data_IF_662520524363
#
_entry.id   IF_662520524363
#
_cell.length_a   1.000
_cell.length_b   1.000
_cell.length_c   1.000
_cell.angle_alpha   90.00
_cell.angle_beta   90.00
_cell.angle_gamma   90.00
#
_symmetry.space_group_name_H-M   'P 1'
#
loop_
_entity.id
_entity.type
_entity.pdbx_description
1 polymer ?
#
# COMPACT_ATOMS: atom_id res chain seq x y z
N UNK A 1 10.51 -12.05 -28.45
CA UNK A 1 9.03 -11.67 -27.15
C UNK A 1 9.12 -10.73 -26.18
N UNK A 2 8.18 -9.55 -26.74
CA UNK A 2 8.00 -8.44 -25.76
C UNK A 2 7.61 -9.16 -24.11
N UNK A 3 8.38 -8.76 -23.28
CA UNK A 3 7.96 -9.23 -22.23
C UNK A 3 6.88 -8.14 -21.67
N UNK A 4 5.64 -8.75 -20.83
CA UNK A 4 4.75 -7.85 -20.78
C UNK A 4 5.43 -7.51 -19.78
N UNK A 5 4.79 -6.34 -19.31
CA UNK A 5 5.74 -6.37 -17.83
C UNK A 5 4.90 -6.41 -16.17
N UNK A 6 5.30 -7.72 -15.72
CA UNK A 6 3.95 -7.83 -14.30
C UNK A 6 5.12 -7.52 -13.61
N UNK A 7 4.02 -6.36 -12.44
CA UNK A 7 5.04 -5.21 -11.36
C UNK A 7 5.41 -6.51 -10.42
N UNK A 8 4.53 -7.73 -10.35
CA UNK A 8 5.09 -8.93 -9.58
C UNK A 8 5.23 -10.23 -10.04
N UNK A 9 5.82 -10.29 -11.36
CA UNK A 9 6.64 -11.36 -11.69
C UNK A 9 5.94 -12.50 -12.37
N UNK A 10 4.84 -12.44 -12.27
CA UNK A 10 3.74 -13.55 -12.25
C UNK A 10 3.18 -13.88 -13.76
N UNK A 11 3.05 -14.50 -14.49
CA UNK A 11 2.59 -15.12 -16.02
C UNK A 11 1.46 -14.51 -15.76
N UNK A 12 0.75 -13.50 -16.95
CA UNK A 12 -0.38 -12.75 -16.97
C UNK A 12 -1.45 -14.03 -17.06
N UNK A 13 -2.94 -14.17 -16.57
CA UNK A 13 -4.30 -14.85 -16.93
C UNK A 13 -4.98 -14.26 -17.17
N UNK A 14 -5.76 -14.44 -18.11
CA UNK A 14 -7.26 -14.15 -18.53
C UNK A 14 -8.39 -14.96 -17.27
N UNK A 15 -9.17 -14.52 -16.77
CA UNK A 15 -10.02 -15.21 -16.07
C UNK A 15 -11.10 -15.37 -16.78
N UNK A 16 -11.62 -14.77 -17.78
CA UNK A 16 -13.00 -14.85 -18.54
C UNK A 16 -14.55 -14.95 -17.72
N UNK A 17 -14.18 -14.44 -16.62
CA UNK A 17 -15.32 -14.27 -15.30
C UNK A 17 -15.43 -12.82 -15.56
N UNK A 18 -17.45 -12.34 -14.86
CA UNK A 18 -16.82 -11.68 -13.91
C UNK A 18 -17.73 -11.49 -12.62
N UNK A 19 -17.06 -11.26 -11.44
CA UNK A 19 -18.13 -11.09 -10.70
C UNK A 19 -18.34 -9.98 -9.91
N UNK A 20 -19.84 -9.77 -9.64
CA UNK A 20 -20.03 -8.70 -9.01
C UNK A 20 -21.13 -9.02 -8.12
N UNK A 21 -21.29 -8.09 -7.00
CA UNK A 21 -22.18 -8.26 -5.89
C UNK A 21 -22.63 -6.66 -5.45
N UNK A 22 -23.52 -6.92 -3.92
CA UNK A 22 -24.02 -5.80 -3.71
C UNK A 22 -23.38 -5.11 -2.13
N UNK A 23 -22.28 -5.85 -1.94
CA UNK A 23 -21.21 -5.85 -1.13
C UNK A 23 -19.76 -5.84 -1.69
N UNK A 24 -19.16 -4.77 -1.08
CA UNK A 24 -17.75 -4.87 -1.93
C UNK A 24 -16.77 -5.43 -1.24
N UNK A 25 -16.70 -5.84 -0.28
CA UNK A 25 -15.83 -7.14 0.71
C UNK A 25 -16.21 -8.14 0.55
N UNK A 26 -17.57 -8.57 0.33
CA UNK A 26 -17.42 -10.25 -0.08
C UNK A 26 -17.35 -10.00 -1.48
N UNK A 27 -17.75 -8.86 -2.25
CA UNK A 27 -17.36 -9.48 -3.70
C UNK A 27 -15.88 -9.62 -4.13
N UNK A 28 -14.93 -8.55 -3.39
CA UNK A 28 -13.13 -8.50 -3.90
C UNK A 28 -13.08 -10.12 -3.03
N UNK A 29 -13.35 -10.67 -1.51
CA UNK A 29 -13.41 -11.46 -0.87
C UNK A 29 -13.51 -13.32 -1.85
N UNK A 30 -14.52 -13.18 -2.78
CA UNK A 30 -15.04 -14.57 -3.84
C UNK A 30 -13.92 -14.38 -4.83
N UNK A 31 -13.85 -13.19 -5.46
CA UNK A 31 -12.74 -12.63 -6.65
C UNK A 31 -11.26 -12.82 -6.03
N UNK A 32 -11.06 -12.69 -4.60
CA UNK A 32 -9.44 -13.19 -4.48
C UNK A 32 -9.66 -14.82 -4.05
N UNK A 33 -10.67 -15.33 -4.06
CA UNK A 33 -10.30 -16.74 -3.37
C UNK A 33 -10.69 -17.28 -5.07
N UNK A 34 -11.03 -16.94 -5.96
CA UNK A 34 -11.06 -17.48 -7.25
C UNK A 34 -9.35 -17.27 -7.77
N UNK A 35 -9.27 -16.08 -7.47
CA UNK A 35 -7.64 -16.22 -7.83
C UNK A 35 -6.62 -16.75 -7.57
N UNK A 36 -7.11 -17.47 -6.40
CA UNK A 36 -5.77 -18.65 -5.33
C UNK A 36 -5.54 -17.83 -4.22
N UNK A 37 -6.46 -16.46 -3.79
CA UNK A 37 -5.30 -15.88 -2.94
C UNK A 37 -6.72 -15.92 -1.45
N UNK A 38 -6.31 -16.41 -0.40
CA UNK A 38 -6.58 -16.22 1.05
C UNK A 38 -7.64 -14.99 1.12
N UNK A 39 -8.71 -14.97 1.15
CA UNK A 39 -9.26 -13.71 1.67
C UNK A 39 -9.17 -13.31 3.47
N UNK A 40 -9.13 -14.43 3.97
CA UNK A 40 -8.51 -13.87 5.46
C UNK A 40 -7.15 -13.71 6.07
N UNK A 41 -6.30 -14.20 4.71
CA UNK A 41 -4.69 -13.95 5.25
C UNK A 41 -4.77 -13.05 5.90
N UNK A 42 -4.02 -13.00 6.92
CA UNK A 42 -2.85 -11.71 7.72
C UNK A 42 -1.93 -11.10 6.61
N UNK A 43 -0.85 -10.12 7.32
CA UNK A 43 -0.52 -9.44 6.78
C UNK A 43 1.17 -10.74 6.74
N UNK A 44 1.42 -10.38 5.14
CA UNK A 44 2.84 -11.62 4.80
C UNK A 44 2.58 -12.67 4.27
N UNK A 45 1.23 -13.22 4.00
CA UNK A 45 1.11 -13.83 2.86
C UNK A 45 0.84 -13.11 1.85
N UNK A 46 1.41 -14.36 0.53
CA UNK A 46 0.95 -13.75 -0.69
C UNK A 46 -0.57 -13.19 -1.24
N UNK A 47 -0.85 -12.32 -1.25
CA UNK A 47 -0.45 -10.80 -2.15
C UNK A 47 0.11 -10.02 -1.15
N UNK A 48 -0.44 -10.09 0.43
CA UNK A 48 0.02 -9.14 1.28
C UNK A 48 0.96 -9.30 1.86
N UNK A 49 2.25 -8.97 1.41
CA UNK A 49 3.63 -9.11 1.74
C UNK A 49 4.12 -8.14 2.25
N UNK A 50 3.66 -7.07 1.34
CA UNK A 50 4.17 -5.77 1.88
C UNK A 50 3.07 -4.63 2.31
N UNK A 51 1.91 -5.06 3.10
CA UNK A 51 0.87 -4.37 3.26
C UNK A 51 -0.04 -5.39 4.07
N UNK A 52 -0.89 -4.96 4.85
CA UNK A 52 -1.83 -5.33 5.41
C UNK A 52 -2.71 -5.99 4.16
N UNK A 53 -3.94 -6.90 4.89
CA UNK A 53 -5.12 -7.37 3.89
C UNK A 53 -5.92 -6.47 3.70
N UNK A 54 -5.93 -5.53 3.00
CA UNK A 54 -7.33 -4.53 3.16
C UNK A 54 -9.02 -5.25 2.83
N UNK A 55 -9.18 -5.90 2.37
CA UNK A 55 -10.10 -7.04 2.30
C UNK A 55 -10.81 -7.49 4.08
N UNK A 56 -9.25 -8.25 4.19
CA UNK A 56 -9.48 -8.11 6.15
C UNK A 56 -10.24 -7.24 7.05
N UNK A 57 -8.88 -6.10 6.42
CA UNK A 57 -9.08 -4.56 7.29
C UNK A 57 -10.66 -4.69 7.12
N UNK A 58 -11.54 -4.29 5.96
CA UNK A 58 -12.94 -4.14 6.30
C UNK A 58 -13.56 -4.96 6.50
N UNK A 59 -13.16 -6.19 6.47
CA UNK A 59 -14.28 -7.41 7.32
C UNK A 59 -14.17 -6.94 8.79
N UNK A 60 -13.08 -7.06 9.24
CA UNK A 60 -13.20 -7.05 10.58
C UNK A 60 -13.97 -5.25 11.92
N UNK A 61 -13.68 -4.43 10.37
CA UNK A 61 -14.46 -3.39 10.88
C UNK A 61 -15.99 -3.30 10.93
N UNK A 62 -16.30 -4.47 9.86
CA UNK A 62 -17.51 -4.87 9.72
C UNK A 62 -18.42 -4.11 8.28
N UNK A 63 -17.53 -4.09 7.23
CA UNK A 63 -17.95 -3.45 5.91
C UNK A 63 -18.58 -4.63 4.85
N UNK A 64 -18.22 -5.85 5.63
CA UNK A 64 -18.72 -6.88 4.79
C UNK A 64 -18.06 -8.47 5.21
N UNK A 65 -18.71 -9.34 4.70
CA UNK A 65 -17.82 -10.58 5.01
C UNK A 65 -16.81 -11.29 4.26
N UNK A 66 -15.85 -11.58 4.79
CA UNK A 66 -14.32 -12.73 4.01
C UNK A 66 -15.12 -13.75 4.35
N UNK A 67 -15.92 -14.05 4.81
CA UNK A 67 -16.06 -16.10 5.19
C UNK A 67 -17.10 -16.24 4.21
N UNK A 68 -16.70 -17.30 3.43
CA UNK A 68 -17.42 -17.82 1.98
C UNK A 68 -18.75 -18.22 2.75
N UNK A 69 -18.94 -18.84 3.68
CA UNK A 69 -20.26 -19.72 4.36
C UNK A 69 -21.42 -18.28 4.35
N UNK A 70 -20.66 -17.37 4.82
CA UNK A 70 -21.22 -15.87 4.71
C UNK A 70 -22.04 -15.00 3.81
N UNK A 71 -21.63 -15.51 2.11
CA UNK A 71 -21.68 -15.73 1.17
C UNK A 71 -22.57 -16.07 0.32
N UNK A 72 -23.68 -15.16 -0.37
CA UNK A 72 -24.50 -16.24 -1.00
C UNK A 72 -23.64 -15.81 -2.64
N UNK A 73 -22.96 -16.88 -3.32
CA UNK A 73 -22.77 -16.65 -4.25
C UNK A 73 -23.28 -17.17 -5.38
N UNK A 74 -24.23 -16.49 -6.37
CA UNK A 74 -24.98 -17.23 -7.60
C UNK A 74 -24.43 -17.19 -8.38
N UNK A 75 -24.54 -18.49 -9.13
CA UNK A 75 -23.89 -18.78 -10.74
C UNK A 75 -22.62 -19.63 -10.50
N UNK A 76 -22.35 -20.28 -11.62
CA UNK A 76 -21.19 -21.42 -11.64
C UNK A 76 -19.71 -20.74 -11.33
N UNK A 77 -19.16 -20.95 -10.60
CA UNK A 77 -17.86 -20.88 -10.46
C UNK A 77 -16.99 -21.58 -11.43
N UNK A 78 -15.80 -21.21 -12.24
CA UNK A 78 -15.16 -22.24 -13.01
C UNK A 78 -14.07 -22.87 -12.18
N UNK A 79 -13.23 -23.50 -12.41
CA UNK A 79 -12.18 -24.51 -11.90
C UNK A 79 -10.90 -23.47 -11.69
N UNK A 80 -10.69 -22.63 -11.04
CA UNK A 80 -9.79 -22.18 -11.12
C UNK A 80 -8.28 -22.87 -11.70
N UNK A 81 -8.31 -22.57 -13.05
CA UNK A 81 -6.37 -23.20 -13.26
C UNK A 81 -5.42 -22.48 -13.88
N UNK A 82 -5.25 -21.42 -13.52
CA UNK A 82 -4.12 -20.69 -13.16
C UNK A 82 -4.04 -19.43 -12.07
N UNK A 83 -4.07 -20.21 -10.74
CA UNK A 83 -3.80 -19.20 -9.69
C UNK A 83 -2.66 -18.10 -9.83
N UNK A 84 -3.32 -17.34 -9.16
CA UNK A 84 -1.85 -16.02 -8.43
C UNK A 84 -0.80 -16.57 -8.29
N UNK A 85 0.52 -16.25 -8.79
CA UNK A 85 1.63 -16.98 -8.36
C UNK A 85 2.86 -15.67 -8.62
N UNK A 86 3.26 -15.68 -7.44
CA UNK A 86 4.37 -14.08 -7.19
C UNK A 86 5.91 -14.96 -7.59
N UNK A 87 6.76 -14.22 -8.69
CA UNK A 87 8.17 -14.90 -8.80
C UNK A 87 9.10 -13.76 -8.04
N UNK A 88 8.78 -13.66 -6.37
CA UNK A 88 9.45 -12.65 -5.11
C UNK A 88 8.98 -12.39 -4.86
N UNK A 89 9.41 -11.82 -3.21
CA UNK A 89 9.01 -11.25 -2.39
C UNK A 89 8.42 -12.26 -0.97
N UNK A 90 9.12 -13.58 -0.85
CA UNK A 90 8.75 -14.74 -0.20
C UNK A 90 10.70 -14.38 0.29
N UNK A 91 11.83 -13.85 -0.10
CA UNK A 91 12.52 -13.46 0.57
C UNK A 91 12.66 -13.19 2.14
N UNK A 92 13.37 -14.52 3.52
CA UNK A 92 13.06 -14.31 4.86
C UNK A 92 13.49 -13.31 5.96
N UNK A 93 14.19 -12.19 4.42
CA UNK A 93 14.49 -11.07 5.39
C UNK A 93 13.34 -9.79 5.03
N UNK A 94 12.30 -10.32 4.04
CA UNK A 94 11.56 -8.91 3.32
C UNK A 94 10.43 -8.47 4.72
N UNK A 95 10.04 -9.39 5.45
CA UNK A 95 9.41 -9.17 6.90
C UNK A 95 9.48 -8.31 7.82
N UNK A 96 11.25 -8.66 7.81
CA UNK A 96 11.71 -7.57 8.98
C UNK A 96 11.75 -6.26 8.47
N UNK A 97 12.13 -6.74 6.81
CA UNK A 97 12.53 -4.82 6.30
C UNK A 97 10.92 -4.30 6.15
N UNK A 98 10.32 -5.14 5.60
CA UNK A 98 9.07 -4.12 5.52
C UNK A 98 8.41 -3.80 6.96
N UNK A 99 8.24 -4.36 8.06
CA UNK A 99 7.96 -3.91 9.11
C UNK A 99 8.90 -2.98 9.88
N UNK A 100 10.20 -2.81 10.09
CA UNK A 100 10.78 -1.79 10.14
C UNK A 100 10.70 -0.56 9.42
N UNK A 101 10.22 -0.88 7.95
CA UNK A 101 10.26 0.38 7.04
C UNK A 101 9.00 0.66 7.43
N UNK A 102 7.80 0.02 7.98
CA UNK A 102 6.30 0.56 8.32
C UNK A 102 6.73 1.13 9.38
N UNK A 103 7.48 0.64 10.70
CA UNK A 103 7.29 2.15 11.89
C UNK A 103 8.01 2.95 11.47
N UNK A 104 8.73 3.18 10.92
CA UNK A 104 9.88 4.40 10.23
C UNK A 104 8.51 5.31 9.39
N UNK A 105 8.22 4.76 8.35
CA UNK A 105 7.21 5.62 7.78
C UNK A 105 5.82 6.09 8.74
N UNK A 106 5.55 5.35 9.62
CA UNK A 106 4.54 5.60 10.59
C UNK A 106 4.64 6.88 11.37
N UNK A 107 6.20 6.78 12.00
CA UNK A 107 7.07 8.02 12.72
C UNK A 107 6.87 9.07 12.20
N UNK A 108 7.69 9.29 10.51
CA UNK A 108 7.34 10.64 9.89
C UNK A 108 6.54 10.70 9.26
N UNK A 109 5.36 10.18 9.01
CA UNK A 109 3.79 10.56 9.26
C UNK A 109 3.06 10.96 10.46
N UNK A 110 3.10 10.72 11.61
CA UNK A 110 2.71 10.95 12.87
C UNK A 110 3.83 12.40 13.17
N UNK A 111 5.15 12.58 12.84
CA UNK A 111 5.73 13.55 13.11
C UNK A 111 5.53 14.63 12.12
N UNK A 112 5.14 14.30 11.06
CA UNK A 112 4.43 15.28 9.78
C UNK A 112 3.44 16.53 10.57
N UNK A 113 2.11 15.46 10.71
CA UNK A 113 1.14 15.53 11.45
C UNK A 113 0.98 16.51 12.65
N UNK A 114 1.75 16.26 13.44
CA UNK A 114 2.46 16.92 14.97
C UNK A 114 3.01 18.15 14.61
N UNK A 115 4.06 18.29 13.60
CA UNK A 115 4.53 19.45 13.16
C UNK A 115 3.82 20.21 12.09
N UNK A 116 2.95 20.18 11.37
CA UNK A 116 1.73 20.47 10.49
C UNK A 116 2.22 21.67 10.16
N UNK A 117 1.75 22.42 10.49
CA UNK A 117 2.35 24.73 10.63
C UNK A 117 3.71 24.36 9.98
N UNK A 118 4.88 23.80 10.52
CA UNK A 118 6.06 23.97 10.41
C UNK A 118 6.53 23.95 8.37
N UNK A 119 6.01 22.32 8.36
CA UNK A 119 6.11 21.73 6.80
C UNK A 119 5.51 22.51 5.97
N UNK A 120 3.59 22.81 6.18
CA UNK A 120 2.62 24.12 5.43
C UNK A 120 3.90 25.06 4.74
N UNK A 121 4.19 25.88 6.31
CA UNK A 121 5.00 27.23 6.28
C UNK A 121 6.55 26.88 5.24
N UNK A 122 7.10 25.82 5.09
CA UNK A 122 8.18 25.49 4.73
C UNK A 122 8.06 25.02 2.91
N UNK A 123 7.16 24.30 2.65
CA UNK A 123 7.30 23.23 1.88
C UNK A 123 5.52 23.53 1.06
N UNK A 124 4.89 24.48 1.33
CA UNK A 124 3.22 24.18 0.61
C UNK A 124 3.23 24.40 -0.63
N UNK A 125 2.82 23.21 -1.57
CA UNK A 125 2.97 23.41 -3.00
C UNK A 125 3.86 22.33 -3.59
N UNK A 126 5.14 21.63 -2.90
CA UNK A 126 5.72 20.50 -2.65
C UNK A 126 5.30 19.59 -2.12
N UNK A 127 5.90 18.53 -2.54
CA UNK A 127 5.62 17.20 -2.62
C UNK A 127 6.83 16.59 -1.94
N UNK A 128 6.64 16.50 -0.61
CA UNK A 128 8.14 16.31 0.47
C UNK A 128 8.04 15.07 1.18
N UNK A 129 9.49 14.48 0.83
CA UNK A 129 9.51 13.00 1.54
C UNK A 129 10.36 13.22 2.91
N UNK A 130 10.01 12.68 3.46
CA UNK A 130 10.84 12.28 4.90
C UNK A 130 10.94 10.80 5.17
N UNK A 131 12.09 10.66 5.36
CA UNK A 131 13.25 9.65 5.91
C UNK A 131 14.16 9.43 7.75
N UNK A 132 13.22 9.16 8.45
CA UNK A 132 13.69 9.12 9.78
C UNK A 132 13.26 10.42 10.38
N UNK A 133 12.77 11.36 10.30
CA UNK A 133 11.46 12.42 10.47
C UNK A 133 12.23 13.45 9.58
N UNK A 134 13.36 13.06 9.22
CA UNK A 134 14.02 14.44 8.48
C UNK A 134 13.42 14.20 6.92
N UNK A 135 13.55 15.53 6.51
CA UNK A 135 13.48 16.05 5.17
C UNK A 135 14.52 16.00 4.58
N UNK A 136 14.36 14.22 3.50
CA UNK A 136 15.26 13.98 2.58
C UNK A 136 15.01 14.94 1.14
N UNK A 137 13.75 15.04 1.12
CA UNK A 137 13.66 16.27 -0.48
C UNK A 137 12.03 16.59 -0.38
N UNK A 138 12.06 17.99 -1.19
CA UNK A 138 11.62 18.88 -1.34
C UNK A 138 11.44 19.14 -2.66
N UNK A 139 10.22 19.37 -3.21
CA UNK A 139 10.25 19.82 -4.66
C UNK A 139 8.51 19.62 -5.06
N UNK A 140 8.31 20.90 -6.12
CA UNK A 140 7.45 20.55 -6.59
C UNK A 140 6.97 19.75 -7.71
N UNK A 141 5.70 18.93 -7.44
CA UNK A 141 5.10 17.90 -8.10
C UNK A 141 5.05 17.96 -9.77
N UNK A 142 6.17 17.96 -10.45
CA UNK A 142 6.40 17.75 -12.20
C UNK A 142 6.95 16.88 -12.97
N UNK A 143 7.15 16.50 -14.38
CA UNK A 143 7.62 15.89 -15.10
C UNK A 143 8.97 15.52 -14.92
N UNK A 144 9.82 15.67 -13.94
CA UNK A 144 11.26 15.45 -13.53
C UNK A 144 11.63 15.09 -11.65
N UNK A 145 9.86 15.29 -11.30
CA UNK A 145 9.61 14.88 -9.90
C UNK A 145 10.68 13.58 -9.74
N UNK A 146 9.75 12.56 -10.41
CA UNK A 146 10.52 11.09 -10.30
C UNK A 146 12.13 11.15 -10.39
N UNK A 147 12.51 11.81 -11.42
CA UNK A 147 14.09 11.70 -11.88
C UNK A 147 14.62 12.71 -10.78
N UNK A 148 14.09 13.28 -10.24
CA UNK A 148 15.05 14.30 -8.81
C UNK A 148 15.27 13.23 -7.65
N UNK A 149 13.91 12.65 -7.23
CA UNK A 149 14.09 11.83 -6.17
C UNK A 149 14.38 11.00 -6.48
N UNK A 150 15.02 10.26 -7.21
CA UNK A 150 16.11 8.65 -7.76
C UNK A 150 17.18 9.57 -7.12
N UNK A 151 17.80 10.84 -7.74
CA UNK A 151 19.29 11.25 -7.94
C UNK A 151 19.37 11.80 -6.48
N UNK A 152 18.33 12.35 -5.85
CA UNK A 152 19.12 12.62 -3.82
C UNK A 152 19.24 11.11 -3.39
N UNK A 153 17.95 10.50 -3.37
CA UNK A 153 17.95 9.26 -2.71
C UNK A 153 19.54 8.52 -3.08
N UNK A 154 19.95 8.07 -4.22
CA UNK A 154 21.42 7.64 -4.94
C UNK A 154 21.90 8.48 -3.99
N UNK A 155 22.31 9.71 -4.23
CA UNK A 155 23.11 10.62 -3.60
C UNK A 155 23.64 10.42 -2.15
N UNK A 156 22.56 10.39 -1.40
CA UNK A 156 22.65 10.03 0.15
C UNK A 156 22.69 8.49 0.26
N UNK A 157 23.14 7.30 -0.70
CA UNK A 157 23.26 6.36 -0.56
C UNK A 157 22.05 5.52 -0.22
N UNK A 158 20.79 5.54 0.05
CA UNK A 158 19.62 4.41 -0.06
C UNK A 158 19.57 3.72 -1.02
N UNK A 159 19.07 2.38 -0.40
CA UNK A 159 18.63 1.64 -1.07
C UNK A 159 17.36 0.93 -1.72
N UNK A 160 16.95 0.45 -2.70
CA UNK A 160 15.50 0.36 -3.58
C UNK A 160 14.41 0.58 -2.54
N UNK A 161 14.61 0.01 -1.20
CA UNK A 161 13.53 -0.70 -0.06
C UNK A 161 13.20 0.62 0.72
N UNK A 162 14.01 1.24 0.92
CA UNK A 162 14.52 2.40 1.72
C UNK A 162 13.76 3.47 0.61
N UNK A 163 13.38 3.86 -0.28
CA UNK A 163 13.41 4.68 -1.11
C UNK A 163 11.42 4.39 -1.29
N UNK A 164 10.72 3.05 -1.53
CA UNK A 164 10.02 2.65 -2.28
C UNK A 164 8.83 2.69 -0.99
N UNK A 165 9.75 1.86 0.37
CA UNK A 165 8.62 1.36 1.30
C UNK A 165 9.13 2.04 2.75
N UNK A 166 9.96 3.17 2.66
CA UNK A 166 11.01 3.58 3.83
C UNK A 166 10.39 4.85 4.24
N UNK A 167 10.18 5.46 3.45
CA UNK A 167 10.07 6.97 3.52
C UNK A 167 8.10 7.32 3.14
N UNK A 168 7.81 8.63 3.83
CA UNK A 168 6.57 9.08 3.99
C UNK A 168 6.95 10.31 3.14
N UNK A 169 6.17 10.05 2.01
CA UNK A 169 5.87 11.34 0.64
C UNK A 169 4.71 12.16 0.89
N UNK A 170 4.09 12.61 0.71
CA UNK A 170 3.31 13.58 0.77
C UNK A 170 3.22 15.04 -0.13
N UNK A 171 2.36 15.54 -0.94
CA UNK A 171 1.90 17.06 -1.40
C UNK A 171 1.72 17.45 -0.33
N UNK A 172 2.44 18.79 0.46
CA UNK A 172 2.03 19.45 1.17
C UNK A 172 0.80 20.72 0.93
N UNK A 173 -0.21 20.79 0.89
CA UNK A 173 -1.46 21.63 0.74
C UNK A 173 -1.54 23.11 1.72
N UNK A 174 -1.58 24.16 0.91
CA UNK A 174 -1.69 25.25 2.06
C UNK A 174 -2.72 24.91 2.66
N UNK A 175 -3.73 24.59 2.57
CA UNK A 175 -5.44 24.38 3.24
C UNK A 175 -4.82 23.48 4.68
N UNK A 176 -3.63 22.32 4.71
CA UNK A 176 -3.65 21.97 5.77
C UNK A 176 -3.51 22.74 7.05
N UNK A 177 -2.83 23.90 7.13
CA UNK A 177 -2.54 24.63 7.77
C UNK A 177 -4.44 25.44 8.47
N UNK A 178 -5.28 25.20 7.88
CA UNK A 178 -6.87 25.38 8.41
C UNK A 178 -7.61 23.84 8.93
N UNK A 179 -6.69 22.80 9.20
CA UNK A 179 -7.38 21.98 10.00
C UNK A 179 -7.35 21.50 10.66
N UNK A 180 -8.10 21.75 11.50
CA UNK A 180 -8.21 21.56 13.19
C UNK A 180 -8.97 19.84 13.29
N UNK A 181 -7.87 19.51 12.94
CA UNK A 181 -8.22 17.76 13.11
C UNK A 181 -6.79 17.38 13.98
N UNK A 182 -7.07 17.37 15.05
CA UNK A 182 -6.07 16.61 16.39
C UNK A 182 -5.72 15.36 15.67
N UNK A 183 -4.52 15.58 15.44
CA UNK A 183 -3.91 14.01 15.08
C UNK A 183 -4.15 13.26 16.19
N UNK A 184 -5.22 12.22 16.07
CA UNK A 184 -5.41 11.39 17.59
C UNK A 184 -4.66 10.39 17.14
N UNK A 185 -3.46 9.98 17.73
CA UNK A 185 -2.22 8.53 17.75
C UNK A 185 -3.54 7.62 18.63
N UNK A 186 -5.21 7.77 19.11
CA UNK A 186 -5.74 6.76 18.99
C UNK A 186 -6.36 5.87 17.66
N UNK A 187 -5.12 5.00 17.03
CA UNK A 187 -5.59 3.86 16.50
C UNK A 187 -4.97 2.58 17.27
N UNK A 188 -5.43 2.12 18.27
CA UNK A 188 -5.16 1.27 18.96
C UNK A 188 -4.67 0.04 18.06
N UNK A 189 -3.21 -0.16 19.20
CA UNK A 189 -2.72 -1.47 19.21
C UNK A 189 -2.96 -2.91 18.18
#
# INVERSE_FOLDING_TARGET
MRRLYSEWGGDPVTSKIIIAGNNAVATDATAARFMGVDPEAGRGTPPFIRADNHIRLCAEVGLGSVSEDEIDIIGEMPVNRAPYSVRGGAEPDIFSTMEKNRKRVSRSAVHFFEHRDRYVNQHAGEAICLLDEEVLFSAPVDEDYAKQLGAIAKGQGLNLADMFYGMFCKLVVPEEAELDLPYRAEISQ
#
